data_IF_395926115848
#
_entry.id   IF_395926115848
#
_cell.length_a   1.000
_cell.length_b   1.000
_cell.length_c   1.000
_cell.angle_alpha   90.00
_cell.angle_beta   90.00
_cell.angle_gamma   90.00
#
_symmetry.space_group_name_H-M   'P 1'
#
loop_
_entity.id
_entity.type
_entity.pdbx_description
1 polymer ?
#
# COMPACT_ATOMS: atom_id res chain seq x y z
N UNK A 1 8.17 16.02 -15.99
CA UNK A 1 7.48 14.41 -16.50
C UNK A 1 6.63 15.00 -17.08
N UNK A 2 6.29 13.91 -18.39
CA UNK A 2 5.13 13.34 -19.28
C UNK A 2 4.74 12.76 -19.15
N UNK A 3 3.30 12.44 -19.42
CA UNK A 3 2.55 11.78 -19.35
C UNK A 3 2.81 10.96 -20.40
N UNK A 4 3.18 9.13 -20.09
CA UNK A 4 3.25 8.36 -21.14
C UNK A 4 2.41 7.14 -21.58
N UNK A 5 1.53 6.66 -20.25
CA UNK A 5 0.54 5.73 -20.66
C UNK A 5 -0.28 5.61 -19.74
N UNK A 6 -1.75 5.67 -19.62
CA UNK A 6 -2.63 5.50 -18.26
C UNK A 6 -2.75 3.71 -18.52
N UNK A 7 -1.76 2.88 -17.63
CA UNK A 7 -1.87 1.42 -17.44
C UNK A 7 -3.12 1.09 -16.66
N UNK A 8 -4.03 1.61 -15.53
CA UNK A 8 -5.13 1.29 -14.68
C UNK A 8 -5.97 2.26 -15.08
N UNK A 9 -7.18 2.17 -15.36
CA UNK A 9 -8.12 3.03 -15.59
C UNK A 9 -9.31 2.78 -13.87
N UNK A 10 -10.12 3.13 -13.74
CA UNK A 10 -10.92 3.05 -12.32
C UNK A 10 -11.74 1.38 -12.22
N UNK A 11 -12.12 0.75 -13.42
CA UNK A 11 -12.69 -0.31 -13.77
C UNK A 11 -11.57 -1.61 -13.28
N UNK A 12 -10.64 -1.00 -14.07
CA UNK A 12 -8.92 -2.05 -13.21
C UNK A 12 -8.41 -1.54 -12.33
N UNK A 13 -8.61 -0.84 -11.59
CA UNK A 13 -8.62 -0.92 -10.67
C UNK A 13 -9.29 -1.52 -9.28
N UNK A 14 -10.82 -1.31 -9.76
CA UNK A 14 -11.82 -2.39 -8.76
C UNK A 14 -11.89 -3.75 -9.00
N UNK A 15 -11.41 -4.03 -10.01
CA UNK A 15 -10.84 -5.06 -10.50
C UNK A 15 -10.14 -6.06 -9.80
N UNK A 16 -8.61 -5.22 -9.65
CA UNK A 16 -7.57 -5.65 -9.04
C UNK A 16 -7.92 -5.75 -7.46
N UNK A 17 -8.08 -4.68 -6.63
CA UNK A 17 -9.02 -4.48 -5.48
C UNK A 17 -9.76 -5.81 -5.21
N UNK A 18 -10.45 -6.41 -6.01
CA UNK A 18 -11.59 -7.12 -5.76
C UNK A 18 -10.61 -8.67 -5.40
N UNK A 19 -9.80 -8.87 -6.64
CA UNK A 19 -9.23 -10.13 -6.51
C UNK A 19 -8.07 -10.15 -5.55
N UNK A 20 -7.48 -8.90 -5.14
CA UNK A 20 -6.68 -9.43 -3.81
C UNK A 20 -7.41 -8.86 -2.66
N UNK A 21 -8.49 -9.08 -2.92
CA UNK A 21 -9.56 -9.35 -1.50
C UNK A 21 -9.77 -10.99 -1.24
N UNK A 22 -9.81 -11.57 -2.32
CA UNK A 22 -10.24 -13.06 -2.69
C UNK A 22 -8.94 -13.70 -2.06
N UNK A 23 -7.30 -13.28 -2.44
CA UNK A 23 -6.54 -13.50 -2.70
C UNK A 23 -6.02 -13.49 -1.01
N UNK A 24 -6.12 -12.34 -0.63
CA UNK A 24 -6.09 -12.23 1.28
C UNK A 24 -7.07 -13.66 1.86
N UNK A 25 -8.23 -13.79 1.66
CA UNK A 25 -9.39 -14.81 2.70
C UNK A 25 -8.67 -15.63 1.97
N UNK A 26 -7.93 -16.23 0.74
CA UNK A 26 -7.82 -17.52 0.22
C UNK A 26 -6.41 -17.46 1.37
N UNK A 27 -5.54 -17.06 1.63
CA UNK A 27 -4.11 -17.08 2.01
C UNK A 27 -4.34 -17.03 3.32
N UNK A 28 -5.07 -16.33 4.11
CA UNK A 28 -5.34 -16.05 5.43
C UNK A 28 -6.40 -17.46 6.29
N UNK A 29 -6.99 -17.97 4.74
CA UNK A 29 -8.17 -19.15 5.27
C UNK A 29 -9.00 -18.69 5.82
N UNK A 30 -9.44 -17.37 5.57
CA UNK A 30 -10.49 -16.44 5.92
C UNK A 30 -10.10 -15.41 6.81
N UNK A 31 -10.70 -14.27 7.34
CA UNK A 31 -10.18 -13.01 7.85
C UNK A 31 -10.63 -12.50 9.47
N UNK A 32 -11.06 -13.64 9.98
CA UNK A 32 -11.14 -13.58 11.65
C UNK A 32 -9.75 -13.11 12.29
N UNK A 33 -8.79 -13.26 12.14
CA UNK A 33 -7.81 -12.79 12.58
C UNK A 33 -6.60 -11.88 11.36
N UNK A 34 -7.48 -11.10 10.76
CA UNK A 34 -6.69 -10.14 9.36
C UNK A 34 -7.40 -9.10 10.04
N UNK A 35 -6.04 -7.93 9.82
CA UNK A 35 -6.24 -6.48 10.37
C UNK A 35 -5.59 -5.46 9.13
N UNK A 36 -5.90 -4.73 8.45
CA UNK A 36 -5.82 -3.96 7.80
C UNK A 36 -4.78 -2.83 7.92
N UNK A 37 -3.52 -2.21 7.39
CA UNK A 37 -3.01 -1.20 8.39
C UNK A 37 -2.51 -0.63 6.73
N UNK A 38 -3.27 0.46 6.27
CA UNK A 38 -2.78 1.56 4.90
C UNK A 38 -1.76 2.28 5.38
N UNK A 39 -0.35 2.05 4.94
CA UNK A 39 0.45 3.32 4.48
C UNK A 39 0.04 4.40 3.80
N UNK A 40 0.48 5.38 4.60
CA UNK A 40 0.21 7.04 3.93
C UNK A 40 0.82 7.34 2.80
N UNK A 41 0.46 7.90 1.65
CA UNK A 41 -0.71 8.95 1.36
C UNK A 41 -1.90 7.69 0.99
N UNK A 42 -1.81 7.39 -0.17
CA UNK A 42 -3.14 6.54 -0.62
C UNK A 42 -2.78 5.38 -0.45
N UNK A 43 -2.09 4.34 0.45
CA UNK A 43 -2.53 2.88 1.05
C UNK A 43 -3.33 3.19 1.74
N UNK A 44 -3.68 4.36 2.36
CA UNK A 44 -4.52 4.27 3.29
C UNK A 44 -6.29 4.05 2.54
N UNK A 45 -7.09 5.14 1.64
CA UNK A 45 -8.14 4.49 1.23
C UNK A 45 -8.27 3.81 0.43
N UNK A 46 -6.88 2.81 -0.31
CA UNK A 46 -6.74 1.58 -0.80
C UNK A 46 -7.34 0.31 0.38
N UNK A 47 -6.68 0.64 1.82
CA UNK A 47 -6.72 -0.05 2.14
C UNK A 47 -8.13 -0.28 3.13
N UNK A 48 -9.41 1.34 3.22
CA UNK A 48 -10.42 1.26 3.43
C UNK A 48 -11.67 0.65 2.08
N UNK A 49 -11.23 0.36 0.82
CA UNK A 49 -11.85 -0.31 -0.19
C UNK A 49 -11.39 -1.35 -0.07
N UNK A 50 -10.44 -2.23 0.46
CA UNK A 50 -10.36 -3.53 0.80
C UNK A 50 -11.04 -3.93 2.14
N UNK A 51 -11.08 -3.44 2.70
CA UNK A 51 -12.10 -3.56 4.30
C UNK A 51 -13.88 -3.71 3.97
N UNK A 52 -14.27 -3.09 3.11
CA UNK A 52 -15.51 -2.86 2.39
C UNK A 52 -15.42 -4.47 1.44
N UNK A 53 -14.27 -4.48 0.30
CA UNK A 53 -14.72 -5.57 -0.23
C UNK A 53 -14.45 -6.65 0.68
N UNK A 54 -13.92 -7.13 1.87
CA UNK A 54 -13.71 -8.43 2.38
C UNK A 54 -14.89 -8.60 3.37
N UNK A 55 -15.20 -7.12 3.96
CA UNK A 55 -16.59 -7.71 4.59
C UNK A 55 -17.77 -7.88 3.65
N UNK A 56 -17.89 -7.63 2.74
CA UNK A 56 -18.97 -7.82 1.53
C UNK A 56 -19.07 -9.39 1.34
N UNK A 57 -17.79 -9.94 1.30
CA UNK A 57 -17.55 -11.14 0.69
C UNK A 57 -17.82 -12.15 2.14
N UNK A 58 -17.30 -11.97 3.60
CA UNK A 58 -17.10 -12.51 4.28
C UNK A 58 -17.74 -13.06 5.78
N UNK A 59 -18.99 -11.08 5.32
CA UNK A 59 -20.00 -11.03 6.23
C UNK A 59 -18.88 -10.85 7.77
N UNK A 60 -17.33 -10.00 7.79
CA UNK A 60 -16.73 -9.67 8.79
C UNK A 60 -16.40 -8.14 8.69
N UNK A 61 -16.63 -7.28 9.92
CA UNK A 61 -16.20 -6.28 9.89
C UNK A 61 -14.07 -6.11 10.11
N UNK A 62 -13.10 -6.35 9.43
CA UNK A 62 -12.18 -6.55 10.16
C UNK A 62 -11.37 -4.82 10.46
N UNK A 63 -10.23 -5.07 11.59
CA UNK A 63 -10.14 -3.52 12.04
C UNK A 63 -9.32 -3.01 10.27
N UNK A 64 -8.95 -1.67 11.02
CA UNK A 64 -8.29 -0.73 9.67
C UNK A 64 -7.19 0.00 10.48
N UNK A 65 -5.87 0.62 10.65
CA UNK A 65 -5.26 1.39 10.67
C UNK A 65 -4.35 2.10 10.13
N UNK A 66 -3.68 3.35 10.23
CA UNK A 66 -3.07 3.99 9.47
C UNK A 66 -1.77 4.10 9.97
N UNK A 67 -0.63 3.87 8.41
CA UNK A 67 0.70 4.25 9.47
C UNK A 67 1.27 5.58 8.47
N UNK A 68 2.09 6.36 9.22
CA UNK A 68 2.25 7.20 8.86
C UNK A 68 4.31 7.07 9.23
N UNK A 69 5.13 6.94 7.82
CA UNK A 69 6.58 6.50 8.09
C UNK A 69 7.15 7.31 8.13
N UNK A 70 6.84 8.97 8.08
CA UNK A 70 7.52 10.38 7.49
C UNK A 70 8.50 9.90 8.37
N UNK A 71 8.59 9.74 9.61
CA UNK A 71 9.48 9.86 11.18
C UNK A 71 10.52 8.51 10.64
N UNK A 72 10.21 7.31 9.83
CA UNK A 72 11.05 5.82 9.81
C UNK A 72 12.04 6.03 8.49
N UNK A 73 11.64 7.22 7.75
CA UNK A 73 12.60 7.49 6.21
C UNK A 73 14.23 8.06 6.82
N UNK A 74 14.73 6.81 6.63
CA UNK A 74 16.81 7.13 6.79
C UNK A 74 16.72 8.55 6.05
N UNK A 75 16.10 9.18 5.00
CA UNK A 75 16.42 10.25 4.19
C UNK A 75 16.15 11.51 5.05
N UNK A 76 15.73 11.70 6.42
CA UNK A 76 15.83 12.72 7.38
C UNK A 76 16.42 13.87 6.73
N UNK A 77 17.88 13.67 6.84
CA UNK A 77 18.93 14.25 6.72
C UNK A 77 19.26 14.85 5.62
N UNK A 78 18.19 15.38 4.76
CA UNK A 78 18.25 15.67 3.56
C UNK A 78 17.42 16.58 3.04
N UNK A 79 16.12 16.77 4.11
CA UNK A 79 15.30 17.99 3.95
C UNK A 79 15.01 18.84 4.88
N UNK A 80 15.12 20.04 4.60
CA UNK A 80 14.80 21.51 5.24
C UNK A 80 13.91 21.48 6.15
N UNK A 81 12.46 21.05 5.77
CA UNK A 81 10.73 21.18 5.89
C UNK A 81 10.63 20.51 7.31
N UNK A 82 10.52 20.89 8.13
CA UNK A 82 10.18 20.50 9.50
C UNK A 82 8.94 19.28 9.27
N UNK A 83 9.11 17.92 9.89
CA UNK A 83 8.61 17.03 9.69
C UNK A 83 6.94 17.25 9.89
N UNK A 84 5.57 17.77 9.83
CA UNK A 84 4.19 17.84 10.41
C UNK A 84 4.23 16.54 10.63
N UNK A 85 4.40 16.26 12.04
CA UNK A 85 4.08 15.02 13.04
C UNK A 85 2.78 14.95 12.33
N UNK A 86 2.72 13.44 11.65
CA UNK A 86 1.11 12.82 11.33
C UNK A 86 1.43 11.70 12.40
N UNK A 87 -0.50 11.58 12.78
CA UNK A 87 0.03 10.50 13.76
C UNK A 87 -0.33 9.20 12.66
N UNK A 88 0.41 8.25 13.60
CA UNK A 88 0.25 7.02 13.08
C UNK A 88 -1.46 6.44 13.91
N UNK A 89 -2.19 5.60 13.61
CA UNK A 89 -3.36 5.49 14.52
C UNK A 89 -3.16 4.09 13.94
N UNK A 90 -3.04 2.96 14.66
CA UNK A 90 -3.25 1.72 15.10
C UNK A 90 -4.04 1.38 16.11
N UNK A 91 -5.64 1.27 16.47
CA UNK A 91 -6.20 1.43 17.40
C UNK A 91 -7.04 0.00 18.11
N UNK A 92 -6.11 -0.79 17.51
CA UNK A 92 -6.12 -2.26 17.96
C UNK A 92 -5.19 -2.59 18.32
N UNK A 93 -5.11 -3.95 19.12
CA UNK A 93 -3.49 -4.72 18.94
C UNK A 93 -3.94 -5.54 18.00
N UNK A 94 -2.26 -5.64 17.59
CA UNK A 94 -1.55 -6.00 16.41
C UNK A 94 -1.02 -7.36 17.22
N UNK A 95 -1.39 -8.42 18.37
CA UNK A 95 -0.31 -9.45 18.70
C UNK A 95 -0.85 -10.14 18.53
N UNK A 96 -0.17 -11.27 17.45
CA UNK A 96 -0.30 -12.40 17.24
C UNK A 96 -1.98 -12.31 15.85
N UNK A 97 -1.95 -11.26 15.68
CA UNK A 97 -2.81 -10.70 14.28
C UNK A 97 -1.94 -10.92 12.36
N UNK A 98 -2.52 -11.45 11.63
CA UNK A 98 -2.25 -11.40 10.46
C UNK A 98 -2.25 -9.75 9.82
N UNK A 99 -1.33 -9.38 9.85
CA UNK A 99 -1.38 -7.64 9.43
C UNK A 99 -1.00 -7.72 8.07
N UNK A 100 -2.00 -7.02 7.04
CA UNK A 100 -1.89 -6.73 5.61
C UNK A 100 -1.69 -5.15 5.45
N UNK A 101 -0.41 -5.37 5.48
CA UNK A 101 -0.18 -3.38 4.89
C UNK A 101 -0.58 -3.26 3.65
N UNK A 102 -1.04 -2.24 3.62
CA UNK A 102 -1.45 -1.81 2.21
C UNK A 102 -0.90 -0.44 1.71
N UNK A 103 -0.11 -0.41 0.14
CA UNK A 103 0.44 0.66 0.05
C UNK A 103 -0.10 0.45 -1.42
N UNK A 104 0.32 1.79 -2.57
CA UNK A 104 -0.28 2.35 -3.87
C UNK A 104 1.35 1.48 -4.95
N UNK A 105 2.21 1.65 -4.57
CA UNK A 105 3.04 1.81 -5.46
C UNK A 105 4.50 0.97 -4.57
N UNK A 106 4.72 -0.83 -4.74
CA UNK A 106 6.42 -1.28 -4.46
C UNK A 106 7.18 -0.75 -5.43
N UNK A 107 7.91 -0.33 -5.30
CA UNK A 107 9.53 0.05 -5.48
C UNK A 107 10.05 -0.17 -5.19
N UNK A 108 11.49 0.54 -4.36
CA UNK A 108 12.72 0.60 -3.92
C UNK A 108 12.26 -0.63 -2.43
N UNK A 109 11.20 -0.61 -1.94
CA UNK A 109 11.31 -1.72 -0.71
C UNK A 109 11.49 -0.36 0.40
N UNK A 110 11.95 0.19 0.65
CA UNK A 110 12.41 1.35 1.74
C UNK A 110 10.90 1.63 2.72
N UNK A 111 10.02 2.36 1.87
CA UNK A 111 8.88 2.44 2.24
C UNK A 111 8.30 1.34 2.96
N UNK A 112 8.18 -0.11 3.23
CA UNK A 112 7.63 -0.92 3.14
C UNK A 112 8.27 -1.58 4.34
N UNK A 113 9.83 -1.74 3.87
CA UNK A 113 10.75 -1.46 5.56
C UNK A 113 10.63 -0.84 6.46
N UNK A 114 10.28 0.41 6.19
CA UNK A 114 10.06 1.13 7.34
C UNK A 114 8.77 1.17 8.42
N UNK A 115 7.87 0.79 7.19
CA UNK A 115 6.63 0.16 8.15
C UNK A 115 6.56 -0.59 8.60
N UNK A 116 6.97 -1.93 7.96
CA UNK A 116 6.62 -3.22 9.19
C UNK A 116 8.06 -2.55 10.83
N UNK A 117 9.26 -2.42 10.17
CA UNK A 117 9.64 -1.34 11.38
C UNK A 117 8.68 -0.60 12.10
N UNK A 118 7.90 0.05 12.37
CA UNK A 118 7.09 0.80 13.11
C UNK A 118 6.51 -0.14 13.60
N UNK A 119 5.49 -1.47 12.75
CA UNK A 119 4.26 -1.88 13.31
C UNK A 119 5.06 -3.01 14.22
N UNK A 120 6.29 -3.54 14.25
CA UNK A 120 7.06 -4.19 14.84
C UNK A 120 7.36 -3.21 16.51
N UNK A 121 7.79 -1.85 16.52
CA UNK A 121 7.12 -1.30 17.44
C UNK A 121 6.22 -1.32 18.10
N UNK A 122 5.10 -1.63 17.35
CA UNK A 122 3.90 -1.49 18.06
C UNK A 122 3.18 -2.86 18.86
N UNK A 123 3.77 -4.19 18.47
CA UNK A 123 3.33 -5.04 18.67
C UNK A 123 4.23 -6.55 17.89
N UNK A 124 3.66 -7.57 18.37
CA UNK A 124 4.32 -8.69 17.91
C UNK A 124 3.43 -9.61 16.94
N UNK A 125 3.07 -9.21 15.82
CA UNK A 125 1.94 -9.50 14.83
C UNK A 125 2.61 -11.02 14.59
N UNK A 126 1.16 -11.92 14.26
CA UNK A 126 1.62 -13.47 13.67
C UNK A 126 2.49 -13.25 12.31
N UNK A 127 1.79 -12.79 11.43
CA UNK A 127 2.62 -12.36 10.14
C UNK A 127 2.19 -10.93 9.93
N UNK A 128 3.50 -11.07 8.98
CA UNK A 128 3.19 -9.13 8.03
C UNK A 128 3.19 -9.11 6.44
N UNK A 129 1.94 -9.15 5.95
CA UNK A 129 1.76 -9.49 4.78
C UNK A 129 1.93 -7.83 3.99
N UNK A 130 1.93 -7.63 2.79
CA UNK A 130 2.12 -6.51 1.46
C UNK A 130 1.24 -6.73 0.69
N UNK A 131 0.13 -5.76 0.66
CA UNK A 131 -0.85 -5.78 -0.66
C UNK A 131 -0.20 -4.32 -1.51
N UNK A 132 0.03 -4.34 -2.72
CA UNK A 132 -0.15 -3.28 -3.70
C UNK A 132 -0.55 -2.92 -4.54
N UNK A 133 -1.20 -1.94 -5.31
CA UNK A 133 -1.52 -1.70 -6.65
C UNK A 133 -1.01 -2.16 -7.47
N UNK A 134 -0.04 -1.53 -7.83
CA UNK A 134 1.41 -1.70 -8.68
C UNK A 134 2.40 -2.12 -7.95
N UNK A 135 3.06 -3.33 -8.58
CA UNK A 135 4.64 -3.50 -8.68
C UNK A 135 5.50 -2.61 -9.49
N UNK A 136 6.38 -2.16 -9.57
CA UNK A 136 6.88 -1.18 -10.54
C UNK A 136 8.35 -1.82 -11.13
N UNK A 137 8.97 -3.14 -9.87
CA UNK A 137 10.40 -3.69 -9.48
C UNK A 137 11.23 -2.52 -9.10
N UNK A 138 12.78 -2.65 -9.67
CA UNK A 138 13.59 -2.19 -9.15
C UNK A 138 13.78 -2.20 -7.46
N UNK A 139 13.75 -3.24 -7.31
CA UNK A 139 14.09 -3.62 -5.84
C UNK A 139 16.02 -3.06 -4.97
N UNK A 140 15.58 -2.94 -3.98
CA UNK A 140 16.92 -2.45 -3.27
C UNK A 140 16.82 -3.09 -2.27
N UNK A 141 15.66 -3.74 -1.52
CA UNK A 141 15.61 -4.66 -0.25
C UNK A 141 15.21 -5.55 -1.30
N UNK A 142 15.23 -6.78 0.15
CA UNK A 142 14.92 -8.22 -0.39
C UNK A 142 13.43 -8.39 0.01
N UNK A 143 12.13 -7.35 -0.58
CA UNK A 143 11.05 -7.24 -0.55
C UNK A 143 9.99 -7.28 -1.12
N UNK A 144 8.83 -8.05 -1.38
CA UNK A 144 8.06 -8.41 -2.03
C UNK A 144 6.76 -8.39 -1.78
N UNK A 145 5.99 -7.97 -2.66
CA UNK A 145 4.29 -8.50 -2.34
C UNK A 145 3.68 -9.50 -2.51
N UNK A 146 2.95 -9.97 -1.50
CA UNK A 146 2.26 -10.95 -1.05
C UNK A 146 1.28 -10.59 -2.56
N UNK A 147 -0.09 -9.72 -2.23
CA UNK A 147 -1.06 -9.47 -3.28
C UNK A 147 -0.16 -8.15 -4.00
N UNK A 148 -0.64 -8.17 -5.14
CA UNK A 148 0.06 -6.97 -6.11
C UNK A 148 -1.18 -7.14 -7.64
N UNK A 149 -1.86 -5.70 -7.34
CA UNK A 149 -2.50 -5.49 -8.71
C UNK A 149 -2.33 -5.58 -9.56
N UNK A 150 -1.19 -5.00 -10.11
CA UNK A 150 -0.86 -5.04 -11.47
C UNK A 150 0.51 -5.41 -11.15
N UNK A 151 1.65 -5.66 -12.25
CA UNK A 151 3.15 -5.70 -12.40
C UNK A 151 3.16 -4.67 -13.66
N UNK A 152 3.75 -3.70 -13.64
CA UNK A 152 4.05 -2.49 -14.30
C UNK A 152 5.82 -2.26 -14.32
N UNK A 153 6.30 -3.40 -15.73
CA UNK A 153 7.71 -3.29 -15.73
C UNK A 153 7.89 -1.49 -16.34
N UNK A 154 8.94 -0.97 -15.44
CA UNK A 154 9.47 0.63 -16.05
C UNK A 154 10.96 0.72 -15.73
N UNK A 155 11.36 1.79 -16.44
CA UNK A 155 12.74 2.16 -16.35
C UNK A 155 12.81 3.09 -14.92
N UNK A 156 14.31 2.98 -14.53
CA UNK A 156 14.25 4.14 -13.16
C UNK A 156 13.66 5.26 -13.75
N UNK A 157 14.00 5.98 -14.84
CA UNK A 157 13.72 7.15 -15.17
C UNK A 157 12.54 7.51 -15.13
N UNK A 158 11.29 6.38 -15.35
CA UNK A 158 9.91 6.36 -14.92
C UNK A 158 9.15 6.83 -13.82
N UNK A 159 7.93 7.34 -13.81
CA UNK A 159 7.42 7.39 -12.24
C UNK A 159 6.14 6.65 -12.56
N UNK A 160 5.23 5.52 -11.87
CA UNK A 160 4.26 5.68 -11.27
C UNK A 160 3.15 6.67 -10.56
N UNK A 161 2.26 7.18 -10.99
CA UNK A 161 1.31 8.09 -10.52
C UNK A 161 0.18 7.11 -10.18
N UNK A 162 -0.05 6.81 -8.88
CA UNK A 162 -1.62 6.34 -8.21
C UNK A 162 -2.19 7.52 -8.10
N UNK A 163 -3.72 7.48 -8.59
CA UNK A 163 -3.93 8.09 -8.69
C UNK A 163 -5.91 7.43 -8.00
N UNK A 164 -6.39 7.76 -6.29
CA UNK A 164 -7.64 7.71 -6.17
C UNK A 164 -8.72 8.81 -5.68
N UNK A 165 -9.30 8.41 -5.72
CA UNK A 165 -10.62 9.51 -5.69
C UNK A 165 -10.90 10.27 -4.82
N UNK A 166 -10.81 9.50 -3.96
CA UNK A 166 -10.67 9.74 -2.29
C UNK A 166 -9.81 11.05 -1.79
N UNK A 167 -8.83 11.31 -2.93
CA UNK A 167 -7.24 12.30 -2.31
C UNK A 167 -7.88 13.22 -3.70
N UNK A 168 -7.42 12.44 -5.06
CA UNK A 168 -7.17 13.19 -6.34
C UNK A 168 -8.49 13.42 -7.31
N UNK A 169 -10.14 13.23 -6.66
CA UNK A 169 -11.18 13.07 -7.65
C UNK A 169 -11.22 12.26 -8.74
N UNK A 170 -10.25 11.47 -8.55
CA UNK A 170 -10.09 10.06 -10.11
C UNK A 170 -9.64 8.88 -9.56
N UNK A 171 -9.77 7.83 -9.96
CA UNK A 171 -9.13 6.92 -10.24
C UNK A 171 -8.69 6.41 -11.04
N UNK A 172 -7.60 6.29 -11.27
CA UNK A 172 -6.05 6.10 -12.66
C UNK A 172 -5.04 5.99 -12.01
N UNK A 173 -3.99 5.11 -12.69
CA UNK A 173 -2.88 4.92 -12.87
C UNK A 173 -2.31 5.37 -13.91
N UNK A 174 -1.08 6.13 -13.96
CA UNK A 174 -0.70 6.42 -14.55
C UNK A 174 1.53 6.36 -15.20
N UNK A 175 1.80 5.56 -16.08
CA UNK A 175 2.98 6.24 -16.12
C UNK A 175 3.54 7.78 -16.37
N UNK A 176 4.35 8.20 -16.01
CA UNK A 176 5.23 9.81 -16.78
C UNK A 176 6.88 8.90 -17.03
N UNK A 177 7.26 9.72 -17.96
CA UNK A 177 8.39 9.51 -18.35
C UNK A 177 9.39 10.82 -18.52
N UNK A 178 10.63 11.41 -18.59
CA UNK A 178 10.71 12.32 -19.05
C UNK A 178 10.71 12.75 -19.59
N UNK A 179 10.31 14.29 -20.11
CA UNK A 179 9.83 15.00 -21.27
C UNK A 179 11.37 14.96 -22.25
N UNK A 180 10.82 14.61 -23.55
CA UNK A 180 12.56 14.48 -24.28
C UNK A 180 12.78 16.20 -24.66
N UNK A 181 14.02 16.14 -24.62
CA UNK A 181 15.02 17.04 -24.94
C UNK A 181 14.82 17.41 -26.46
#
# INVERSE_FOLDING_TARGET
MIHKATVMDEKAIRQALRRIAHEIIEHNKGIENVVLVGVRKRGVPLAERLQVLLKEIENINIPIGILDITLYRDDLSQRQDQPMVHTTDVPFDINSRHVVMVDDVLYTGRTTRAAMDALIDLGRPASIQLAVLIDRGHRELPIRADYVGKNVPTSRSEQVEVKVKEIDGQDQVDILGPGGE
#
